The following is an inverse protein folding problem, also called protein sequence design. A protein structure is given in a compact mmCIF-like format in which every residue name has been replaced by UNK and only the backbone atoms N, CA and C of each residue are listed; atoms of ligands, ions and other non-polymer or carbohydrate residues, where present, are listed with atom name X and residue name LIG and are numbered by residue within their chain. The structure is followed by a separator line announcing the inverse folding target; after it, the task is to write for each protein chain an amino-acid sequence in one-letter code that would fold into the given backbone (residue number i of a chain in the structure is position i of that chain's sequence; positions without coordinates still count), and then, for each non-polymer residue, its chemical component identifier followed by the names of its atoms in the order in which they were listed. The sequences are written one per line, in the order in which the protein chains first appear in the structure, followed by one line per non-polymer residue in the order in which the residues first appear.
data_IF_652907317649
#
_entry.id   IF_652907317649
#
_cell.length_a   1.000
_cell.length_b   1.000
_cell.length_c   1.000
_cell.angle_alpha   90.00
_cell.angle_beta   90.00
_cell.angle_gamma   90.00
#
_symmetry.space_group_name_H-M   'P 1'
#
loop_
_entity.id
_entity.type
_entity.pdbx_description
1 polymer ?
#
# COMPACT_ATOMS: atom_id res chain seq x y z
N UNK A 1 -41.74 -17.71 38.27
CA UNK A 1 -41.74 -17.09 37.01
C UNK A 1 -40.55 -18.17 36.71
N UNK A 2 -40.91 -18.90 35.38
CA UNK A 2 -39.53 -19.85 35.09
C UNK A 2 -39.04 -19.31 33.62
N UNK A 3 -37.41 -18.97 33.98
CA UNK A 3 -36.44 -18.33 33.30
C UNK A 3 -36.15 -19.36 32.29
N UNK A 4 -37.08 -18.36 30.63
CA UNK A 4 -36.96 -19.55 29.82
C UNK A 4 -35.59 -19.59 29.08
N UNK A 5 -35.43 -21.34 28.73
CA UNK A 5 -34.16 -21.43 28.80
C UNK A 5 -33.80 -20.68 26.76
N UNK A 6 -32.74 -19.91 26.79
CA UNK A 6 -32.17 -18.85 25.83
C UNK A 6 -30.97 -20.64 25.06
N UNK A 7 -32.11 -21.07 23.94
CA UNK A 7 -31.19 -21.74 22.53
C UNK A 7 -30.18 -21.14 22.49
N UNK A 8 -28.51 -21.44 22.85
CA UNK A 8 -27.52 -21.00 22.13
C UNK A 8 -27.19 -21.60 20.93
N UNK A 9 -27.51 -21.30 20.38
CA UNK A 9 -26.93 -21.86 18.96
C UNK A 9 -26.32 -21.31 18.26
N UNK A 10 -24.89 -22.07 17.79
CA UNK A 10 -23.81 -22.28 17.82
C UNK A 10 -24.33 -20.88 15.96
N UNK A 11 -23.79 -19.91 15.95
CA UNK A 11 -24.26 -19.54 14.70
C UNK A 11 -22.32 -19.35 13.94
N UNK A 12 -22.16 -20.51 13.35
CA UNK A 12 -21.23 -21.05 12.34
C UNK A 12 -21.38 -20.35 11.51
N UNK A 13 -20.31 -19.36 11.21
CA UNK A 13 -20.21 -18.23 10.31
C UNK A 13 -19.33 -18.99 9.12
N UNK A 14 -20.30 -19.19 8.10
CA UNK A 14 -19.18 -20.05 6.76
C UNK A 14 -18.97 -18.78 6.06
N UNK A 15 -17.21 -18.96 6.40
CA UNK A 15 -16.29 -18.16 5.90
C UNK A 15 -16.00 -18.09 4.77
N UNK A 16 -16.56 -19.05 3.92
CA UNK A 16 -16.32 -19.51 2.04
C UNK A 16 -16.88 -18.12 1.43
N UNK A 17 -17.45 -17.17 1.51
CA UNK A 17 -17.71 -16.08 0.61
C UNK A 17 -16.71 -14.86 0.92
N UNK A 18 -16.81 -15.28 2.00
CA UNK A 18 -15.58 -14.26 2.77
C UNK A 18 -13.79 -14.48 2.56
N UNK A 19 -13.31 -15.44 1.85
CA UNK A 19 -12.50 -16.07 1.70
C UNK A 19 -12.04 -15.96 0.39
N UNK A 20 -13.22 -16.06 -0.71
CA UNK A 20 -13.21 -15.94 -1.88
C UNK A 20 -12.88 -14.54 -2.29
N UNK A 21 -13.43 -13.59 -1.60
CA UNK A 21 -13.30 -12.02 -1.63
C UNK A 21 -12.48 -12.03 -1.55
N UNK A 22 -11.82 -11.94 -0.37
CA UNK A 22 -10.47 -11.84 0.02
C UNK A 22 -9.19 -12.21 -0.86
N UNK A 23 -9.23 -13.50 -1.63
CA UNK A 23 -8.24 -14.02 -2.43
C UNK A 23 -8.00 -13.16 -3.64
N UNK A 24 -9.46 -12.61 -4.30
CA UNK A 24 -10.08 -12.27 -5.42
C UNK A 24 -9.16 -10.65 -4.97
N UNK A 25 -9.37 -9.91 -4.02
CA UNK A 25 -8.30 -8.77 -3.94
C UNK A 25 -7.25 -8.62 -4.16
N UNK A 26 -6.79 -9.66 -3.43
CA UNK A 26 -5.20 -10.24 -3.05
C UNK A 26 -4.52 -9.82 -4.42
N UNK A 27 -4.89 -10.90 -5.47
CA UNK A 27 -4.48 -11.39 -6.79
C UNK A 27 -4.29 -10.37 -7.19
N UNK A 28 -5.93 -9.18 -7.19
CA UNK A 28 -5.94 -8.33 -8.34
C UNK A 28 -4.73 -6.85 -7.64
N UNK A 29 -4.60 -6.83 -6.50
CA UNK A 29 -3.54 -6.23 -6.11
C UNK A 29 -2.27 -6.30 -6.17
N UNK A 30 -2.12 -7.97 -6.52
CA UNK A 30 -0.33 -8.71 -6.93
C UNK A 30 -0.13 -7.81 -8.75
N UNK A 31 -1.74 -8.17 -9.16
CA UNK A 31 -1.24 -8.00 -10.91
C UNK A 31 -1.28 -6.69 -11.49
N UNK A 32 -2.31 -5.68 -10.36
CA UNK A 32 -2.37 -4.38 -10.62
C UNK A 32 -1.03 -3.75 -10.32
N UNK A 33 -0.65 -4.02 -9.04
CA UNK A 33 1.09 -3.55 -8.60
C UNK A 33 2.18 -3.45 -9.49
N UNK A 34 1.93 -2.17 -9.79
CA UNK A 34 3.28 -2.29 -10.79
C UNK A 34 4.51 -1.94 -9.56
N UNK A 35 5.55 -2.47 -9.63
CA UNK A 35 6.34 -2.53 -8.93
C UNK A 35 7.28 -0.86 -8.91
N UNK A 36 7.30 0.20 -7.81
CA UNK A 36 8.21 0.91 -8.50
C UNK A 36 10.05 0.63 -9.01
N UNK A 37 9.61 1.15 -10.20
CA UNK A 37 10.75 0.83 -11.22
C UNK A 37 12.00 1.46 -9.32
N UNK A 38 12.17 0.23 -9.87
CA UNK A 38 14.00 0.04 -8.79
C UNK A 38 14.98 1.72 -9.64
N UNK A 39 14.61 2.52 -8.68
CA UNK A 39 15.69 3.62 -9.09
C UNK A 39 16.85 3.36 -9.04
N UNK A 40 17.75 2.70 -9.89
CA UNK A 40 19.11 2.55 -9.91
C UNK A 40 20.25 2.89 -8.72
N UNK A 41 19.54 3.64 -8.46
CA UNK A 41 20.54 4.22 -6.85
C UNK A 41 19.44 5.10 -6.32
N UNK A 42 19.94 4.63 -4.74
CA UNK A 42 18.82 5.22 -4.11
C UNK A 42 19.32 6.64 -3.11
N UNK A 43 19.07 7.63 -4.14
CA UNK A 43 18.79 9.13 -3.86
C UNK A 43 18.50 9.55 -2.19
N UNK A 44 19.58 9.45 -1.23
CA UNK A 44 19.25 10.51 -0.16
C UNK A 44 19.38 11.88 -0.51
N UNK A 45 18.10 12.34 -1.03
CA UNK A 45 18.11 13.81 -0.88
C UNK A 45 18.50 14.30 0.30
N UNK A 46 19.17 15.14 0.68
CA UNK A 46 19.97 16.25 1.91
C UNK A 46 18.44 16.94 2.93
N UNK A 47 18.52 17.13 3.84
CA UNK A 47 17.06 17.88 4.19
C UNK A 47 16.96 19.52 4.46
N UNK A 48 17.70 19.75 3.36
CA UNK A 48 17.79 21.34 3.00
C UNK A 48 16.49 21.46 2.59
N UNK A 49 15.22 21.65 2.98
CA UNK A 49 13.92 22.49 2.38
C UNK A 49 14.53 23.42 2.06
N UNK A 50 14.24 24.66 0.99
CA UNK A 50 14.50 25.85 1.22
C UNK A 50 13.01 26.04 0.89
N UNK A 51 12.79 27.57 1.26
CA UNK A 51 11.26 27.66 1.56
C UNK A 51 10.95 28.58 0.37
N UNK A 52 12.05 28.96 -0.64
CA UNK A 52 12.10 29.44 -1.62
C UNK A 52 11.25 28.65 -3.11
N UNK A 53 10.31 28.66 -3.50
CA UNK A 53 9.53 28.28 -4.15
C UNK A 53 10.21 28.36 -5.69
N UNK A 54 11.24 27.05 -6.28
CA UNK A 54 11.88 26.97 -7.31
C UNK A 54 11.25 27.14 -8.56
N UNK A 55 11.31 28.22 -9.29
CA UNK A 55 10.46 28.69 -10.69
C UNK A 55 10.45 27.32 -11.31
N UNK A 56 9.32 26.29 -11.64
CA UNK A 56 9.07 25.33 -12.36
C UNK A 56 9.24 25.42 -13.75
N UNK A 57 9.59 26.46 -14.19
CA UNK A 57 9.64 26.70 -15.82
C UNK A 57 11.54 26.52 -15.94
N UNK A 58 11.47 25.49 -16.71
CA UNK A 58 13.27 25.27 -17.34
C UNK A 58 14.29 24.67 -16.17
N UNK A 59 13.46 23.83 -15.40
CA UNK A 59 14.73 22.69 -14.27
C UNK A 59 15.23 21.77 -15.39
N UNK A 60 16.54 21.21 -15.17
CA UNK A 60 16.94 20.14 -15.60
C UNK A 60 17.68 19.63 -13.71
N UNK A 61 17.15 18.38 -13.62
CA UNK A 61 17.67 17.39 -12.46
C UNK A 61 18.97 16.07 -12.95
N UNK A 62 19.78 16.59 -12.56
CA UNK A 62 20.78 15.39 -12.70
C UNK A 62 21.64 15.18 -11.45
N UNK A 63 21.34 13.60 -11.72
CA UNK A 63 21.40 12.53 -10.34
C UNK A 63 22.90 11.93 -10.75
N UNK A 64 24.00 12.20 -10.12
CA UNK A 64 25.18 11.46 -10.76
C UNK A 64 25.54 11.01 -9.02
N UNK A 65 25.49 9.41 -9.71
CA UNK A 65 26.13 8.18 -8.78
C UNK A 65 27.21 8.56 -8.47
N UNK A 66 28.19 8.11 -7.38
CA UNK A 66 29.46 7.73 -6.79
C UNK A 66 30.51 7.06 -7.43
N UNK A 67 29.64 6.21 -8.21
CA UNK A 67 30.93 5.09 -8.79
C UNK A 67 31.54 5.65 -10.58
N UNK A 68 30.91 7.30 -10.67
CA UNK A 68 31.55 7.45 -12.44
C UNK A 68 31.54 9.15 -11.62
#
# INVERSE_FOLDING_TARGET
MARGKIKKGSTHVDMTAMCDVAFLLLTFFILVGQFKPSEAVAVVTPSSVSNKHAPQKDFFNVTIDKDN
#
